data_IF_993435656063
#
_entry.id   IF_993435656063
#
_cell.length_a   1.000
_cell.length_b   1.000
_cell.length_c   1.000
_cell.angle_alpha   90.00
_cell.angle_beta   90.00
_cell.angle_gamma   90.00
#
_symmetry.space_group_name_H-M   'P 1'
#
loop_
_entity.id
_entity.type
_entity.pdbx_description
1 polymer ?
#
# COMPACT_ATOMS: atom_id res chain seq x y z
N UNK A 1 -28.42 25.79 -49.95
CA UNK A 1 -28.74 24.86 -48.64
C UNK A 1 -27.24 24.67 -47.82
N UNK A 2 -26.99 25.52 -46.97
CA UNK A 2 -25.86 25.76 -46.61
C UNK A 2 -25.86 24.64 -45.59
N UNK A 3 -24.54 23.96 -45.41
CA UNK A 3 -24.39 22.88 -44.63
C UNK A 3 -23.24 23.66 -43.45
N UNK A 4 -24.12 23.27 -42.88
CA UNK A 4 -23.65 23.06 -41.10
C UNK A 4 -22.25 22.79 -40.66
N UNK A 5 -21.17 22.89 -40.16
CA UNK A 5 -19.90 22.13 -39.79
C UNK A 5 -19.95 21.71 -38.59
N UNK A 6 -19.81 20.21 -38.07
CA UNK A 6 -19.50 20.13 -36.66
C UNK A 6 -20.20 18.83 -35.92
N UNK A 7 -20.20 17.61 -36.61
CA UNK A 7 -20.94 16.46 -35.56
C UNK A 7 -19.56 15.95 -35.26
N UNK A 8 -18.65 15.52 -33.79
CA UNK A 8 -17.88 15.09 -33.42
C UNK A 8 -17.82 13.30 -33.97
N UNK A 9 -18.30 13.13 -34.72
CA UNK A 9 -18.39 11.59 -35.02
C UNK A 9 -17.53 11.14 -36.12
N UNK A 10 -17.25 11.88 -36.82
CA UNK A 10 -16.32 12.26 -38.13
C UNK A 10 -14.66 11.28 -37.99
N UNK A 11 -14.31 11.71 -36.46
CA UNK A 11 -12.97 11.69 -36.09
C UNK A 11 -12.52 10.32 -35.60
N UNK A 12 -13.45 9.28 -36.10
CA UNK A 12 -13.17 7.70 -35.66
C UNK A 12 -11.91 7.09 -36.91
N UNK A 13 -11.40 6.98 -36.47
CA UNK A 13 -10.09 5.70 -37.86
C UNK A 13 -11.20 4.81 -38.23
N UNK A 14 -11.01 4.66 -39.14
CA UNK A 14 -11.94 3.38 -40.17
C UNK A 14 -11.39 2.29 -39.89
N UNK A 15 -11.96 1.39 -38.92
CA UNK A 15 -11.48 -0.28 -38.41
C UNK A 15 -12.32 -1.08 -39.65
N UNK A 16 -10.98 -1.40 -40.29
CA UNK A 16 -10.85 -2.20 -41.12
C UNK A 16 -12.36 -3.27 -41.20
N UNK A 17 -13.55 -3.54 -42.32
CA UNK A 17 -14.38 -4.64 -42.33
C UNK A 17 -14.21 -5.93 -42.13
N UNK A 18 -12.61 -6.60 -41.98
CA UNK A 18 -12.40 -7.94 -42.13
C UNK A 18 -11.93 -8.62 -41.27
N UNK A 19 -12.56 -8.19 -40.12
CA UNK A 19 -12.33 -8.84 -38.32
C UNK A 19 -13.20 -9.29 -38.39
N UNK A 20 -13.41 -11.26 -38.96
CA UNK A 20 -13.99 -12.01 -38.73
C UNK A 20 -14.40 -12.52 -36.88
N UNK A 21 -15.38 -12.01 -36.59
CA UNK A 21 -15.19 -12.71 -35.62
C UNK A 21 -15.44 -13.91 -35.41
N UNK A 22 -15.13 -15.26 -34.80
CA UNK A 22 -15.35 -16.35 -35.02
C UNK A 22 -16.58 -16.50 -33.77
N UNK A 23 -17.85 -16.89 -34.40
CA UNK A 23 -19.73 -16.79 -33.73
C UNK A 23 -19.66 -17.95 -32.68
N UNK A 24 -18.43 -18.64 -32.35
CA UNK A 24 -18.73 -19.97 -31.40
C UNK A 24 -17.48 -20.37 -30.58
N UNK A 25 -17.69 -19.69 -29.01
CA UNK A 25 -16.93 -20.51 -28.08
C UNK A 25 -17.91 -21.24 -27.09
N UNK A 26 -19.40 -21.37 -27.76
CA UNK A 26 -19.78 -22.83 -26.63
C UNK A 26 -18.87 -24.01 -26.98
N UNK A 27 -18.41 -24.25 -28.00
CA UNK A 27 -17.36 -25.32 -27.99
C UNK A 27 -16.46 -25.67 -27.38
N UNK A 28 -15.73 -24.85 -26.89
CA UNK A 28 -14.61 -24.86 -25.53
C UNK A 28 -15.00 -25.10 -24.45
N UNK A 29 -16.28 -24.92 -23.65
CA UNK A 29 -16.23 -25.69 -22.25
C UNK A 29 -17.12 -27.42 -22.84
N UNK A 30 -16.20 -28.41 -23.31
CA UNK A 30 -16.36 -29.75 -23.48
C UNK A 30 -16.95 -30.31 -21.77
N UNK A 31 -18.41 -30.54 -21.71
CA UNK A 31 -18.28 -31.63 -20.80
C UNK A 31 -17.24 -32.60 -19.37
N UNK A 32 -17.76 -31.76 -18.17
CA UNK A 32 -17.73 -32.82 -17.10
C UNK A 32 -18.94 -33.32 -16.20
N UNK A 33 -19.74 -34.26 -17.08
CA UNK A 33 -21.10 -34.85 -16.51
C UNK A 33 -20.61 -36.30 -16.51
N UNK A 34 -20.99 -36.96 -15.88
CA UNK A 34 -21.05 -38.61 -15.41
C UNK A 34 -20.22 -39.19 -14.01
N UNK A 35 -21.20 -38.62 -13.41
CA UNK A 35 -21.87 -39.95 -11.82
C UNK A 35 -23.05 -39.42 -11.45
N UNK A 36 -23.89 -39.83 -11.69
CA UNK A 36 -25.26 -39.87 -11.01
C UNK A 36 -25.38 -41.31 -9.66
N UNK A 37 -25.75 -40.84 -8.65
CA UNK A 37 -26.19 -41.51 -7.48
C UNK A 37 -27.06 -40.64 -6.45
N UNK A 38 -28.31 -40.27 -6.83
CA UNK A 38 -29.45 -40.83 -6.30
C UNK A 38 -29.47 -41.20 -4.17
N UNK A 39 -29.88 -40.17 -3.63
CA UNK A 39 -30.40 -40.43 -2.84
C UNK A 39 -31.36 -39.41 -2.15
N UNK A 40 -32.53 -39.54 -2.34
CA UNK A 40 -33.76 -38.55 -2.18
C UNK A 40 -34.16 -38.55 -0.62
N UNK A 41 -34.51 -36.67 -0.06
CA UNK A 41 -35.86 -36.95 0.62
C UNK A 41 -35.84 -37.23 1.77
N UNK A 42 -35.71 -35.68 2.66
CA UNK A 42 -36.55 -35.54 3.82
C UNK A 42 -36.34 -33.80 4.03
N UNK A 43 -37.95 -33.74 3.83
CA UNK A 43 -37.94 -32.27 4.30
C UNK A 43 -38.47 -31.68 5.60
N UNK A 44 -38.04 -30.64 5.91
CA UNK A 44 -38.12 -29.89 7.43
C UNK A 44 -38.00 -28.05 7.38
N UNK A 45 -38.84 -28.15 7.53
CA UNK A 45 -39.20 -26.16 7.80
C UNK A 45 -38.23 -25.40 8.66
N UNK A 46 -38.10 -24.02 8.05
CA UNK A 46 -37.02 -23.55 9.74
C UNK A 46 -37.68 -23.22 11.06
N UNK A 47 -37.37 -23.00 11.93
CA UNK A 47 -38.08 -21.97 13.11
C UNK A 47 -37.35 -20.83 12.99
N UNK A 48 -38.64 -19.38 13.28
CA UNK A 48 -38.95 -18.40 13.06
C UNK A 48 -37.71 -17.78 14.13
N UNK A 49 -37.31 -16.42 13.92
CA UNK A 49 -37.86 -15.28 14.81
C UNK A 49 -36.34 -15.10 16.40
N UNK A 50 -35.69 -14.13 15.87
CA UNK A 50 -34.89 -13.01 16.76
C UNK A 50 -34.93 -12.08 16.08
N UNK A 51 -36.08 -11.09 17.02
CA UNK A 51 -36.61 -9.82 16.72
C UNK A 51 -35.16 -8.77 16.94
N UNK A 52 -35.06 -7.79 16.04
CA UNK A 52 -34.03 -6.64 16.41
C UNK A 52 -34.50 -5.83 17.41
N UNK A 53 -33.71 -5.89 18.36
CA UNK A 53 -33.60 -4.76 19.62
C UNK A 53 -33.58 -3.57 19.25
N UNK A 54 -34.92 -2.74 19.47
CA UNK A 54 -35.14 -1.60 19.18
C UNK A 54 -34.46 -0.38 19.94
N UNK A 55 -33.85 0.60 18.89
CA UNK A 55 -33.39 1.77 19.88
C UNK A 55 -33.76 2.49 20.81
N UNK A 56 -33.88 2.81 21.99
CA UNK A 56 -33.89 3.71 22.89
C UNK A 56 -33.57 5.56 22.45
N UNK A 57 -34.45 6.38 21.98
CA UNK A 57 -33.88 7.94 22.11
C UNK A 57 -34.54 8.72 23.20
N UNK A 58 -34.08 9.88 23.27
CA UNK A 58 -33.78 10.89 23.96
C UNK A 58 -34.46 11.50 25.31
N UNK A 59 -33.78 11.88 26.80
CA UNK A 59 -34.67 12.70 27.24
C UNK A 59 -33.87 14.17 27.66
N UNK A 60 -34.29 14.96 27.48
CA UNK A 60 -34.55 16.82 27.55
C UNK A 60 -35.70 16.96 28.93
N UNK A 61 -35.18 18.11 30.07
CA UNK A 61 -34.88 19.34 29.17
C UNK A 61 -34.57 19.86 31.60
N UNK A 62 -34.77 20.48 31.85
CA UNK A 62 -33.65 21.75 31.54
C UNK A 62 -32.80 22.75 32.46
N UNK A 63 -32.26 24.09 32.00
CA UNK A 63 -31.74 25.28 32.58
C UNK A 63 -30.75 25.48 33.79
N UNK A 64 -30.22 26.13 33.19
CA UNK A 64 -29.63 27.11 34.32
C UNK A 64 -28.60 27.67 33.08
N UNK A 65 -29.22 28.89 32.59
CA UNK A 65 -28.44 30.43 32.53
C UNK A 65 -27.81 31.06 33.56
N UNK A 66 -26.40 31.80 33.17
CA UNK A 66 -26.42 33.26 33.77
C UNK A 66 -25.38 33.70 32.66
N UNK A 67 -25.77 35.32 32.45
CA UNK A 67 -24.91 36.05 31.69
C UNK A 67 -23.59 36.78 32.45
N UNK A 68 -22.28 36.73 31.73
CA UNK A 68 -22.21 37.54 31.68
C UNK A 68 -21.44 38.52 30.78
N UNK A 69 -21.49 39.87 29.91
CA UNK A 69 -21.11 40.47 28.72
C UNK A 69 -19.74 41.49 29.70
N UNK A 70 -19.04 41.59 28.92
CA UNK A 70 -17.91 42.74 29.68
C UNK A 70 -17.30 43.18 28.54
N UNK A 71 -17.78 44.37 28.13
CA UNK A 71 -17.15 45.34 27.10
C UNK A 71 -15.74 46.23 27.57
N UNK A 72 -14.93 46.11 26.49
CA UNK A 72 -14.22 47.56 26.31
C UNK A 72 -12.57 47.62 27.08
N UNK A 73 -12.28 47.28 26.83
CA UNK A 73 -11.05 48.26 26.91
C UNK A 73 -9.74 48.63 25.91
N UNK A 74 -9.93 49.60 25.12
CA UNK A 74 -9.01 49.79 24.42
C UNK A 74 -7.62 50.61 25.27
N UNK A 75 -6.15 49.94 25.11
CA UNK A 75 -5.53 51.34 25.35
C UNK A 75 -4.19 50.59 24.34
N UNK A 76 -4.29 51.55 22.96
CA UNK A 76 -2.76 52.18 23.02
C UNK A 76 -1.86 52.17 23.53
N UNK A 77 -0.57 51.82 23.01
CA UNK A 77 0.89 51.84 24.09
C UNK A 77 2.15 50.87 23.44
N UNK A 78 2.95 51.57 22.75
CA UNK A 78 4.45 51.96 22.64
C UNK A 78 5.00 50.51 22.01
N UNK A 79 5.45 50.59 21.15
CA UNK A 79 6.53 50.23 20.43
C UNK A 79 7.84 49.74 21.44
N UNK A 80 8.70 48.47 21.59
CA UNK A 80 9.31 48.80 22.59
C UNK A 80 10.05 47.04 21.51
N UNK A 81 10.60 47.50 20.64
CA UNK A 81 11.77 46.22 19.81
C UNK A 81 13.08 45.78 20.74
N UNK A 82 13.34 44.46 21.72
CA UNK A 82 14.01 44.32 22.30
C UNK A 82 14.61 42.71 21.36
N UNK A 83 15.79 43.28 20.62
CA UNK A 83 16.65 41.97 19.96
C UNK A 83 17.15 41.09 21.42
N UNK A 84 16.76 40.15 21.33
CA UNK A 84 17.35 38.57 22.29
C UNK A 84 18.13 38.30 20.80
N UNK A 85 19.40 38.54 21.15
CA UNK A 85 20.29 37.77 20.27
C UNK A 85 20.51 36.12 20.87
N UNK A 86 19.69 35.37 20.11
CA UNK A 86 19.61 34.01 20.55
C UNK A 86 21.19 33.39 19.75
N UNK A 87 22.39 32.78 20.11
CA UNK A 87 23.54 31.93 19.13
C UNK A 87 23.08 31.76 18.46
N UNK A 88 24.00 31.71 17.32
CA UNK A 88 23.80 31.32 15.90
C UNK A 88 23.38 29.96 15.48
N UNK A 89 22.25 30.93 14.84
CA UNK A 89 21.58 29.42 13.93
C UNK A 89 22.51 28.78 13.44
N UNK A 90 22.66 27.53 13.87
CA UNK A 90 23.52 26.16 12.98
C UNK A 90 22.03 25.82 11.74
N UNK A 91 22.24 26.32 10.86
CA UNK A 91 21.32 25.84 9.61
C UNK A 91 20.69 24.39 9.84
N UNK A 92 19.33 24.46 10.15
CA UNK A 92 18.55 23.56 10.88
C UNK A 92 18.28 22.61 9.63
N UNK A 93 18.62 21.77 9.60
CA UNK A 93 18.42 20.89 9.15
C UNK A 93 17.50 20.14 8.76
N UNK A 94 16.71 20.26 7.03
CA UNK A 94 15.36 19.91 6.87
C UNK A 94 15.16 18.84 7.36
N UNK A 95 13.60 18.98 8.46
CA UNK A 95 13.60 17.98 9.43
C UNK A 95 13.03 16.68 8.12
N UNK A 96 14.02 15.30 8.70
CA UNK A 96 13.45 14.46 7.81
C UNK A 96 12.04 13.52 8.16
N UNK A 97 11.47 13.20 6.78
CA UNK A 97 10.23 12.09 6.73
C UNK A 97 10.35 10.99 6.61
N UNK A 98 10.78 10.30 7.95
CA UNK A 98 10.81 8.52 7.83
C UNK A 98 9.26 7.87 7.29
N UNK A 99 9.01 7.20 6.50
CA UNK A 99 7.78 6.16 6.05
C UNK A 99 8.18 4.83 5.72
N UNK A 100 8.10 3.56 6.84
CA UNK A 100 7.75 2.51 6.27
C UNK A 100 6.64 2.49 5.85
N UNK A 101 7.06 1.17 4.74
CA UNK A 101 5.74 0.86 4.00
C UNK A 101 6.52 -0.60 3.82
N UNK A 102 5.10 -1.32 4.39
CA UNK A 102 5.13 -2.75 4.69
C UNK A 102 3.63 -3.11 3.34
N UNK A 103 4.13 -3.90 2.47
CA UNK A 103 2.71 -4.68 1.58
C UNK A 103 2.92 -6.03 2.03
N UNK A 104 1.15 -6.17 2.51
CA UNK A 104 0.68 -7.51 2.75
C UNK A 104 0.48 -8.42 1.57
N UNK A 105 0.99 -9.81 1.38
CA UNK A 105 0.89 -10.46 0.26
C UNK A 105 0.60 -12.24 0.75
N UNK A 106 -0.21 -12.68 -0.31
CA UNK A 106 -0.67 -14.15 -0.38
C UNK A 106 0.44 -14.88 -0.81
N UNK A 107 1.62 -14.11 -1.34
CA UNK A 107 2.87 -15.27 -1.53
C UNK A 107 3.39 -15.90 -0.15
N UNK A 108 3.59 -17.25 -0.63
CA UNK A 108 3.48 -18.16 0.82
C UNK A 108 5.37 -17.83 1.11
N UNK A 109 5.63 -17.68 0.39
CA UNK A 109 7.58 -18.15 0.66
C UNK A 109 8.21 -16.60 0.25
N UNK A 110 9.11 -16.06 1.13
CA UNK A 110 9.69 -14.88 1.35
C UNK A 110 10.76 -14.68 -0.36
N UNK A 111 11.40 -16.01 -0.63
CA UNK A 111 12.53 -16.37 -1.38
C UNK A 111 11.71 -16.18 -2.52
N UNK A 112 10.31 -16.64 -2.93
CA UNK A 112 9.27 -16.50 -4.23
C UNK A 112 9.13 -14.86 -4.21
N UNK A 113 8.49 -14.23 -3.34
CA UNK A 113 7.98 -12.91 -3.32
C UNK A 113 9.50 -11.98 -3.96
N UNK A 114 10.74 -12.40 -3.35
CA UNK A 114 12.05 -11.80 -3.42
C UNK A 114 12.27 -11.98 -4.56
N UNK A 115 12.20 -12.87 -5.17
CA UNK A 115 12.56 -13.35 -6.64
C UNK A 115 11.61 -13.07 -7.84
N UNK A 116 10.34 -12.76 -7.48
CA UNK A 116 9.71 -11.75 -8.63
C UNK A 116 9.40 -10.48 -8.78
N UNK A 117 10.23 -9.97 -7.46
CA UNK A 117 10.73 -8.69 -7.14
C UNK A 117 11.85 -8.35 -8.29
N UNK A 118 12.91 -9.19 -7.93
CA UNK A 118 14.27 -9.06 -8.73
C UNK A 118 13.84 -9.14 -10.65
N UNK A 119 12.80 -10.00 -10.81
CA UNK A 119 12.60 -10.11 -12.17
C UNK A 119 12.29 -9.10 -12.53
N UNK A 120 11.37 -8.59 -11.75
CA UNK A 120 10.20 -7.18 -12.41
C UNK A 120 11.43 -5.65 -11.84
N UNK A 121 12.77 -6.15 -11.63
CA UNK A 121 13.35 -4.61 -11.12
C UNK A 121 13.05 -4.13 -9.59
N UNK A 122 12.28 -4.49 -8.87
CA UNK A 122 12.03 -3.69 -7.71
C UNK A 122 13.21 -4.04 -6.58
N UNK A 123 12.86 -3.05 -5.79
CA UNK A 123 14.26 -3.40 -4.98
C UNK A 123 13.37 -3.13 -3.50
N UNK A 124 13.13 -4.35 -2.78
CA UNK A 124 12.53 -4.56 -1.15
C UNK A 124 12.67 -5.24 -0.67
N UNK A 125 13.03 -4.76 0.68
CA UNK A 125 12.96 -5.81 1.84
C UNK A 125 11.91 -6.98 1.89
N UNK A 126 12.11 -7.88 1.78
CA UNK A 126 11.35 -9.17 1.88
C UNK A 126 11.60 -9.98 3.10
N UNK A 127 10.34 -10.68 3.95
CA UNK A 127 10.44 -11.11 5.93
C UNK A 127 9.30 -11.88 5.46
N UNK A 128 9.35 -13.38 5.69
CA UNK A 128 8.58 -14.03 5.98
C UNK A 128 7.40 -13.90 6.57
N UNK A 129 6.34 -13.80 6.75
CA UNK A 129 5.32 -14.17 7.93
C UNK A 129 4.62 -15.22 7.85
N UNK A 130 2.98 -15.57 8.66
CA UNK A 130 2.87 -16.79 9.15
C UNK A 130 1.38 -16.96 8.06
N UNK A 131 1.17 -15.67 7.35
CA UNK A 131 -0.09 -15.63 6.31
C UNK A 131 0.95 -15.39 5.00
N UNK A 132 2.01 -15.00 4.77
CA UNK A 132 2.34 -15.00 3.62
C UNK A 132 4.05 -14.02 3.82
N UNK A 133 4.45 -13.60 2.42
CA UNK A 133 5.24 -12.91 2.79
C UNK A 133 5.36 -11.57 3.02
N UNK A 134 5.82 -10.68 3.24
CA UNK A 134 6.16 -9.25 3.18
C UNK A 134 7.35 -8.62 2.82
N UNK A 135 6.27 -7.71 2.02
CA UNK A 135 8.07 -6.65 0.93
C UNK A 135 7.62 -5.13 1.85
N UNK A 136 8.99 -4.65 2.16
CA UNK A 136 9.23 -3.75 3.13
C UNK A 136 9.73 -2.88 2.02
N UNK A 137 9.52 -1.47 2.24
CA UNK A 137 10.04 -0.17 2.01
C UNK A 137 10.33 0.91 2.71
N UNK A 138 11.66 0.99 2.94
CA UNK A 138 11.86 2.35 3.99
C UNK A 138 12.25 3.64 2.92
N UNK A 139 11.19 4.61 3.37
CA UNK A 139 11.04 6.09 2.54
C UNK A 139 11.65 7.11 2.87
N UNK A 140 12.90 7.52 2.88
CA UNK A 140 13.26 9.13 3.79
C UNK A 140 13.32 9.99 3.30
N UNK A 141 12.56 10.89 3.24
CA UNK A 141 12.52 12.06 2.78
C UNK A 141 12.63 13.73 3.39
N UNK A 142 13.43 14.84 2.87
CA UNK A 142 13.27 16.11 3.34
C UNK A 142 11.61 16.74 3.22
N UNK A 143 11.57 16.95 4.68
CA UNK A 143 9.70 17.29 4.49
C UNK A 143 9.73 18.47 3.70
N UNK A 144 11.20 19.76 2.94
CA UNK A 144 10.10 20.47 2.01
C UNK A 144 10.72 19.78 0.87
N UNK A 145 10.49 18.47 0.46
CA UNK A 145 10.62 17.49 -0.72
C UNK A 145 9.36 16.85 -0.74
N UNK A 146 8.75 16.27 0.03
CA UNK A 146 7.39 15.98 0.21
C UNK A 146 6.46 16.27 -0.34
N UNK A 147 6.33 15.66 -1.81
CA UNK A 147 5.16 15.97 -2.85
C UNK A 147 3.80 15.95 -2.00
N UNK A 148 2.92 17.19 -2.70
CA UNK A 148 1.63 17.13 -2.02
C UNK A 148 0.55 16.51 -2.05
N UNK A 149 1.02 15.45 -3.14
CA UNK A 149 0.02 14.53 -3.02
C UNK A 149 0.39 13.55 -2.16
N UNK A 150 1.38 13.12 -1.52
CA UNK A 150 1.97 12.53 -1.16
C UNK A 150 1.68 13.14 0.63
N UNK A 151 1.83 14.11 0.74
CA UNK A 151 1.25 14.99 2.10
C UNK A 151 0.26 14.64 2.30
N UNK A 152 -1.31 14.41 1.08
CA UNK A 152 -2.81 14.36 2.35
C UNK A 152 -2.67 13.42 1.53
N UNK A 153 -2.09 12.13 0.72
CA UNK A 153 -2.54 10.59 0.93
C UNK A 153 -2.09 10.10 2.29
N UNK A 154 -1.04 10.40 2.50
CA UNK A 154 -0.01 10.00 3.61
C UNK A 154 0.79 8.67 3.17
N UNK A 155 1.03 8.41 2.07
CA UNK A 155 1.86 7.37 1.16
C UNK A 155 2.83 8.15 0.11
N UNK A 156 4.17 8.15 0.47
CA UNK A 156 4.82 7.77 -0.67
C UNK A 156 4.71 7.19 -1.92
N UNK A 157 5.00 8.11 -2.98
CA UNK A 157 4.45 7.49 -4.28
C UNK A 157 5.74 6.39 -4.51
N UNK A 158 6.63 6.27 -3.91
CA UNK A 158 7.41 5.29 -4.06
C UNK A 158 6.66 3.78 -3.18
N UNK A 159 6.59 4.23 -2.23
CA UNK A 159 5.76 2.91 -1.56
C UNK A 159 4.47 2.66 -2.20
N UNK A 160 3.72 3.45 -2.98
CA UNK A 160 2.27 3.37 -4.17
C UNK A 160 3.15 2.18 -5.36
N UNK A 161 3.64 2.91 -5.74
CA UNK A 161 4.94 2.13 -6.75
C UNK A 161 4.77 0.71 -6.52
N UNK A 162 5.45 0.32 -5.32
CA UNK A 162 5.57 -0.93 -4.84
C UNK A 162 4.41 -1.67 -4.62
N UNK A 163 3.31 -0.99 -4.42
CA UNK A 163 1.97 -1.60 -4.16
C UNK A 163 1.33 -2.07 -5.33
N UNK A 164 1.74 -1.26 -6.23
CA UNK A 164 0.28 -0.93 -7.33
C UNK A 164 1.56 -2.30 -8.28
N UNK A 165 2.98 -2.16 -8.11
CA UNK A 165 3.66 -2.85 -8.76
C UNK A 165 3.16 -4.48 -8.86
N UNK A 166 3.23 -4.61 -7.40
CA UNK A 166 3.48 -5.81 -6.73
C UNK A 166 2.25 -6.59 -7.10
N UNK A 167 0.87 -5.73 -6.90
CA UNK A 167 -0.40 -6.49 -7.12
C UNK A 167 -0.74 -6.98 -9.25
N UNK A 168 0.16 -6.57 -9.71
CA UNK A 168 0.49 -7.06 -11.01
C UNK A 168 1.27 -7.82 -11.21
N UNK A 169 2.23 -8.11 -10.61
CA UNK A 169 3.32 -8.79 -10.67
C UNK A 169 3.14 -10.49 -10.31
N UNK A 170 2.43 -10.23 -8.74
CA UNK A 170 2.07 -11.36 -8.35
C UNK A 170 0.38 -11.64 -8.33
N UNK A 171 -0.27 -11.47 -9.23
CA UNK A 171 -1.80 -11.16 -10.21
C UNK A 171 -2.47 -11.47 -9.02
N UNK A 172 -2.09 -11.00 -7.78
CA UNK A 172 -3.15 -11.07 -7.18
C UNK A 172 -3.44 -9.53 -5.82
N UNK A 173 -4.45 -9.38 -5.32
CA UNK A 173 -4.72 -8.12 -4.53
C UNK A 173 -3.55 -8.26 -3.53
N UNK A 174 -3.35 -6.93 -3.15
CA UNK A 174 -2.37 -6.55 -1.89
C UNK A 174 -2.54 -5.57 -0.95
N UNK A 175 -2.23 -5.17 0.26
CA UNK A 175 -2.57 -4.74 0.89
C UNK A 175 -1.31 -3.68 1.43
N UNK A 176 -1.14 -2.39 0.80
CA UNK A 176 0.07 -1.72 1.74
C UNK A 176 -0.55 -0.76 2.31
N UNK A 177 0.30 -1.04 3.85
CA UNK A 177 0.50 -0.23 4.99
C UNK A 177 1.65 0.62 4.73
N UNK A 178 1.20 1.89 5.15
CA UNK A 178 2.31 2.66 5.56
C UNK A 178 2.31 3.72 6.44
N UNK A 179 3.50 3.77 7.20
CA UNK A 179 3.33 4.60 8.55
C UNK A 179 4.51 5.40 8.65
N UNK A 180 4.24 6.79 9.18
CA UNK A 180 5.18 7.84 9.53
C UNK A 180 4.80 7.73 10.98
N UNK A 181 6.18 7.58 11.31
CA UNK A 181 5.98 7.64 13.30
C UNK A 181 7.06 8.46 13.50
N UNK A 182 6.80 9.55 14.20
CA UNK A 182 7.68 10.51 14.91
C UNK A 182 7.81 10.51 16.16
N UNK A 183 8.70 10.80 16.71
CA UNK A 183 9.24 10.77 18.48
C UNK A 183 8.77 12.56 18.75
N UNK A 184 7.88 13.11 19.32
CA UNK A 184 7.40 14.22 19.63
C UNK A 184 7.53 14.15 21.17
N UNK A 185 8.37 14.96 22.09
CA UNK A 185 8.24 15.10 23.25
C UNK A 185 8.42 13.80 23.95
N UNK A 186 9.39 12.89 23.74
CA UNK A 186 9.24 11.72 24.47
C UNK A 186 8.32 10.65 24.01
N UNK A 187 7.00 11.16 23.39
CA UNK A 187 5.74 10.40 22.87
C UNK A 187 5.91 10.04 21.59
N UNK A 188 5.65 9.08 20.84
CA UNK A 188 5.61 8.06 19.83
C UNK A 188 4.47 8.63 19.34
N UNK A 189 4.35 9.42 18.24
CA UNK A 189 3.08 9.64 17.58
C UNK A 189 3.35 8.94 16.13
N UNK A 190 2.08 8.81 15.46
CA UNK A 190 2.29 8.23 14.00
C UNK A 190 0.83 8.22 13.24
N UNK A 191 1.03 8.27 11.89
CA UNK A 191 0.09 8.22 11.04
C UNK A 191 0.22 6.57 10.32
N UNK A 192 -0.65 5.70 10.62
CA UNK A 192 -0.99 5.24 9.10
C UNK A 192 -2.18 4.57 8.63
N UNK A 193 -1.47 5.01 7.28
CA UNK A 193 -2.60 4.39 5.76
C UNK A 193 -2.49 3.23 5.66
N UNK A 194 -3.25 2.85 5.28
CA UNK A 194 -4.07 1.37 4.22
C UNK A 194 -4.09 1.72 2.99
N UNK A 195 -4.27 0.77 2.08
CA UNK A 195 -4.58 1.28 0.61
C UNK A 195 -4.75 -0.45 0.16
N UNK A 196 -5.49 -0.80 -0.48
CA UNK A 196 -5.20 -1.90 -1.83
C UNK A 196 -5.22 -2.14 -2.88
N UNK A 197 -4.40 -2.59 -3.47
CA UNK A 197 -4.15 -2.38 -4.70
C UNK A 197 -4.67 -4.04 -5.46
N UNK A 198 -5.45 -3.79 -6.76
CA UNK A 198 -5.33 -4.36 -7.45
C UNK A 198 -5.06 -4.03 -8.97
N UNK A 199 -3.96 -5.45 -9.70
CA UNK A 199 -3.78 -5.36 -11.11
C UNK A 199 -2.86 -3.55 -11.59
N UNK A 200 -2.88 -3.38 -10.27
CA UNK A 200 -1.81 -1.91 -10.56
C UNK A 200 -2.65 -0.71 -10.31
N UNK A 201 -3.90 -0.80 -10.10
CA UNK A 201 -5.19 0.53 -9.77
C UNK A 201 -5.04 0.14 -8.23
N UNK A 202 -5.45 1.32 -7.58
CA UNK A 202 -6.42 1.72 -6.45
C UNK A 202 -7.86 0.63 -6.00
N UNK A 203 -7.37 -0.26 -5.29
CA UNK A 203 -8.75 -1.13 -5.42
C UNK A 203 -9.85 -0.51 -4.01
N UNK A 204 -9.29 -0.27 -3.01
CA UNK A 204 -10.16 0.54 -1.83
C UNK A 204 -9.10 0.91 -0.79
N UNK A 205 -9.28 2.09 0.17
CA UNK A 205 -8.57 1.96 1.23
C UNK A 205 -9.39 2.28 2.45
N UNK A 206 -8.85 0.46 2.81
CA UNK A 206 -9.37 -0.27 4.14
C UNK A 206 -8.69 0.47 5.54
N UNK A 207 -9.63 0.72 6.89
CA UNK A 207 -9.34 1.22 8.11
C UNK A 207 -7.97 0.46 8.37
N UNK A 208 -7.00 1.51 8.38
CA UNK A 208 -5.97 0.55 8.99
C UNK A 208 -5.59 -0.42 10.24
N UNK A 209 -6.04 -0.13 11.13
CA UNK A 209 -6.38 -0.88 12.37
C UNK A 209 -7.34 -1.96 12.01
N UNK A 210 -8.35 -2.25 11.28
CA UNK A 210 -8.93 -3.79 10.80
C UNK A 210 -8.02 -4.97 9.96
N UNK A 211 -6.98 -3.42 8.78
CA UNK A 211 -5.50 -4.50 8.45
C UNK A 211 -4.88 -5.22 9.66
N UNK A 212 -4.78 -4.06 10.41
CA UNK A 212 -3.50 -4.65 11.27
C UNK A 212 -4.03 -5.76 12.40
N UNK A 213 -4.86 -5.54 12.43
CA UNK A 213 -5.92 -7.30 13.30
C UNK A 213 -5.94 -7.89 13.01
N UNK A 214 -5.71 -8.20 11.78
CA UNK A 214 -5.78 -9.26 10.45
C UNK A 214 -4.37 -9.38 10.39
N UNK A 215 -3.39 -8.51 10.34
CA UNK A 215 -1.95 -8.67 9.87
C UNK A 215 -1.23 -9.81 10.82
N UNK A 216 0.33 -10.24 10.79
CA UNK A 216 0.85 -10.39 11.39
C UNK A 216 1.79 -10.15 12.27
N UNK A 217 2.00 -10.37 13.54
CA UNK A 217 2.63 -9.63 14.63
C UNK A 217 3.95 -9.21 14.02
N UNK A 218 4.86 -9.38 13.11
CA UNK A 218 6.12 -9.14 12.41
C UNK A 218 5.95 -7.56 11.28
N UNK A 219 4.81 -8.09 10.87
CA UNK A 219 4.09 -6.73 9.98
C UNK A 219 4.35 -5.55 10.80
N UNK A 220 3.36 -5.62 12.18
CA UNK A 220 3.13 -4.17 12.69
C UNK A 220 4.39 -4.14 13.43
N UNK A 221 5.20 -5.01 14.03
CA UNK A 221 6.91 -4.39 14.59
C UNK A 221 7.60 -3.69 13.44
N UNK A 222 7.74 -4.13 11.77
CA UNK A 222 8.57 -3.45 10.90
C UNK A 222 7.55 -2.43 10.86
N UNK A 223 6.19 -1.97 10.52
CA UNK A 223 5.74 -1.04 10.45
C UNK A 223 5.97 0.33 11.40
N UNK A 224 6.17 0.20 13.07
CA UNK A 224 6.48 0.20 13.68
C UNK A 224 7.67 0.89 13.72
N UNK A 225 8.93 0.58 13.43
CA UNK A 225 10.23 0.61 13.14
C UNK A 225 10.49 -0.06 14.67
N UNK A 226 9.98 -0.67 15.14
CA UNK A 226 10.54 -1.75 16.51
C UNK A 226 11.42 -2.49 15.81
N UNK A 227 11.57 -3.28 14.92
CA UNK A 227 12.62 -4.33 14.16
C UNK A 227 12.39 -3.72 12.24
N UNK A 228 13.79 -3.97 12.27
CA UNK A 228 14.20 -3.56 10.71
C UNK A 228 13.90 -5.27 9.93
N UNK A 229 13.86 -4.63 8.86
CA UNK A 229 13.77 -6.37 8.07
C UNK A 229 14.83 -6.81 7.59
N UNK A 230 15.96 -6.60 7.99
CA UNK A 230 17.18 -7.73 8.01
C UNK A 230 17.55 -7.91 9.15
N UNK A 231 16.78 -8.10 10.54
CA UNK A 231 16.71 -8.60 11.98
C UNK A 231 15.78 -10.13 11.97
N UNK A 232 14.64 -9.81 10.87
CA UNK A 232 13.72 -10.78 10.97
C UNK A 232 14.44 -11.94 10.46
N UNK A 233 14.46 -12.83 11.00
CA UNK A 233 14.61 -14.46 10.55
C UNK A 233 14.43 -14.89 9.16
N UNK A 234 14.68 -15.30 8.30
CA UNK A 234 14.85 -15.56 6.51
C UNK A 234 14.36 -14.40 5.66
N UNK A 235 14.47 -12.93 6.19
CA UNK A 235 15.04 -12.14 5.05
C UNK A 235 15.76 -12.34 4.39
N UNK A 236 15.09 -11.42 3.07
CA UNK A 236 15.87 -11.65 1.53
C UNK A 236 15.72 -10.30 1.59
N UNK A 237 16.78 -9.42 0.50
CA UNK A 237 16.78 -8.37 -0.03
C UNK A 237 16.26 -9.07 -1.53
N UNK A 238 15.57 -8.52 -2.51
CA UNK A 238 14.92 -8.82 -3.78
C UNK A 238 16.42 -8.11 -4.36
N UNK A 239 17.45 -6.96 -4.06
CA UNK A 239 18.89 -6.52 -4.59
C UNK A 239 19.75 -7.45 -4.49
N UNK A 240 19.64 -8.44 -3.89
CA UNK A 240 20.65 -9.29 -4.00
C UNK A 240 20.46 -10.50 -5.00
N UNK A 241 19.54 -11.09 -5.13
CA UNK A 241 18.82 -11.71 -6.45
C UNK A 241 18.63 -11.09 -7.81
N UNK A 242 18.78 -10.02 -7.71
CA UNK A 242 18.80 -9.31 -9.47
C UNK A 242 20.52 -9.22 -9.08
N UNK A 243 21.34 -9.52 -8.76
CA UNK A 243 23.02 -9.39 -9.30
C UNK A 243 23.02 -10.78 -9.78
N UNK A 244 23.46 -10.92 -11.23
CA UNK A 244 23.52 -12.17 -12.19
C UNK A 244 25.31 -12.71 -11.35
N UNK A 245 24.83 -13.74 -10.57
CA UNK A 245 25.72 -15.29 -10.17
C UNK A 245 26.74 -14.99 -11.41
N UNK A 246 27.85 -13.76 -10.51
CA UNK A 246 28.96 -14.05 -11.63
C UNK A 246 29.60 -15.11 -12.38
N UNK A 247 29.49 -15.49 -13.60
CA UNK A 247 30.49 -16.04 -14.63
C UNK A 247 31.44 -16.17 -13.99
N UNK A 248 32.09 -16.85 -13.46
CA UNK A 248 33.42 -17.15 -12.54
C UNK A 248 34.10 -17.92 -14.10
N UNK A 249 34.79 -17.14 -15.00
CA UNK A 249 35.73 -17.34 -16.10
C UNK A 249 37.00 -17.07 -15.62
N UNK A 250 37.48 -18.15 -14.40
CA UNK A 250 38.87 -17.92 -14.33
C UNK A 250 39.35 -19.52 -15.06
N UNK A 251 40.11 -19.31 -16.14
CA UNK A 251 40.84 -20.15 -16.83
C UNK A 251 41.00 -21.70 -16.48
N UNK A 252 40.85 -22.64 -17.12
CA UNK A 252 41.69 -23.66 -17.23
C UNK A 252 42.63 -23.37 -17.98
N UNK A 253 43.90 -22.84 -17.65
CA UNK A 253 45.05 -22.72 -18.55
C UNK A 253 45.98 -24.27 -19.21
N UNK A 254 45.25 -24.73 -19.76
CA UNK A 254 45.76 -26.42 -20.39
C UNK A 254 47.58 -25.52 -20.47
N UNK A 255 48.61 -26.25 -19.93
CA UNK A 255 49.68 -26.23 -20.43
C UNK A 255 49.94 -28.02 -20.71
N UNK A 256 50.16 -27.54 -21.82
CA UNK A 256 50.75 -28.97 -22.59
C UNK A 256 51.75 -28.30 -22.89
N UNK A 257 53.27 -29.03 -22.63
CA UNK A 257 53.91 -30.25 -23.36
C UNK A 257 54.64 -29.27 -24.18
N UNK A 258 55.84 -28.89 -24.74
CA UNK A 258 56.93 -29.78 -24.63
C UNK A 258 58.17 -29.49 -24.42
N UNK A 259 59.11 -30.04 -24.44
CA UNK A 259 60.96 -29.58 -24.95
C UNK A 259 61.86 -30.50 -24.40
N UNK A 260 61.80 -31.29 -24.68
CA UNK A 260 62.95 -32.32 -25.23
C UNK A 260 64.14 -31.94 -26.13
#
# INVERSE_FOLDING_TARGET
>A
MTREPGDPRDDLPDWPDDVVIPDDLSALLGDTEGTTADQASAAGSPPAGVEPRAASAPAAAPSEGADAAGRADLRDGGTAAAADAGPAEGEAADPIVRTTAVVLTSVRQAKVLAGVLALTGIEAAVVPSARGALAVRYVEQAAADVDPAEALSGIPREAEALGAALSVATRSEVVLLAARVDEVDGEIAGQVKARRYRGGQVADEPPPGLVLAQADQVAERLLIGLVQAPEVPGYVSSADLAKPAGRSFFGRRRKGGDDA
#
